data_IF_909872465716
#
_entry.id   IF_909872465716
#
_cell.length_a   1.000
_cell.length_b   1.000
_cell.length_c   1.000
_cell.angle_alpha   90.00
_cell.angle_beta   90.00
_cell.angle_gamma   90.00
#
_symmetry.space_group_name_H-M   'P 1'
#
loop_
_entity.id
_entity.type
_entity.pdbx_description
1 polymer ?
#
# COMPACT_ATOMS: atom_id res chain seq x y z
N UNK A 1 -66.48 -41.70 -5.51
CA UNK A 1 -65.02 -42.00 -6.84
C UNK A 1 -64.44 -40.32 -7.14
N UNK A 2 -65.01 -39.23 -6.77
CA UNK A 2 -64.35 -37.75 -6.69
C UNK A 2 -63.34 -37.39 -5.93
N UNK A 3 -63.70 -38.03 -4.48
CA UNK A 3 -62.62 -37.75 -3.37
C UNK A 3 -61.19 -38.39 -3.69
N UNK A 4 -61.56 -39.76 -4.81
CA UNK A 4 -60.17 -40.42 -4.61
C UNK A 4 -59.20 -39.06 -5.68
N UNK A 5 -59.56 -38.89 -6.63
CA UNK A 5 -59.11 -38.01 -7.67
C UNK A 5 -58.28 -36.55 -6.95
N UNK A 6 -58.64 -36.21 -6.09
CA UNK A 6 -58.35 -34.36 -5.38
C UNK A 6 -57.20 -35.24 -4.82
N UNK A 7 -57.23 -36.24 -3.53
CA UNK A 7 -56.30 -36.30 -3.12
C UNK A 7 -55.03 -36.62 -3.90
N UNK A 8 -55.47 -37.57 -4.87
CA UNK A 8 -53.92 -38.06 -5.98
C UNK A 8 -53.62 -36.36 -6.82
N UNK A 9 -54.32 -35.54 -7.05
CA UNK A 9 -53.78 -34.09 -7.63
C UNK A 9 -53.14 -33.46 -6.96
N UNK A 10 -53.67 -33.24 -5.68
CA UNK A 10 -53.03 -33.13 -4.51
C UNK A 10 -51.85 -33.04 -4.28
N UNK A 11 -51.44 -34.71 -4.12
CA UNK A 11 -50.28 -35.36 -4.01
C UNK A 11 -49.02 -34.88 -4.75
N UNK A 12 -49.60 -34.99 -6.39
CA UNK A 12 -48.87 -34.60 -7.60
C UNK A 12 -47.96 -32.72 -7.82
N UNK A 13 -49.29 -32.24 -7.21
CA UNK A 13 -49.09 -30.14 -6.92
C UNK A 13 -48.01 -30.60 -5.80
N UNK A 14 -48.05 -31.21 -4.68
CA UNK A 14 -47.21 -31.15 -3.28
C UNK A 14 -45.93 -31.72 -3.57
N UNK A 15 -45.46 -32.81 -4.40
CA UNK A 15 -44.40 -32.75 -5.54
C UNK A 15 -43.53 -31.94 -6.43
N UNK A 16 -45.05 -31.43 -6.99
CA UNK A 16 -44.34 -30.44 -7.93
C UNK A 16 -43.93 -29.02 -7.28
N UNK A 17 -44.61 -28.27 -6.52
CA UNK A 17 -44.06 -27.72 -5.53
C UNK A 17 -42.31 -27.42 -4.76
N UNK A 18 -42.07 -28.85 -4.16
CA UNK A 18 -41.01 -29.42 -3.60
C UNK A 18 -40.26 -29.52 -4.81
N UNK A 19 -40.37 -29.71 -6.07
CA UNK A 19 -39.11 -29.78 -7.06
C UNK A 19 -38.86 -28.13 -7.52
N UNK A 20 -40.21 -27.65 -7.64
CA UNK A 20 -39.65 -26.33 -7.96
C UNK A 20 -38.94 -25.33 -6.87
N UNK A 21 -39.17 -25.60 -5.44
CA UNK A 21 -38.21 -24.92 -4.10
C UNK A 21 -36.66 -25.15 -4.48
N UNK A 22 -36.63 -26.79 -4.76
CA UNK A 22 -35.32 -27.51 -5.03
C UNK A 22 -34.89 -26.42 -6.63
N UNK A 23 -35.41 -26.51 -7.69
CA UNK A 23 -34.44 -25.84 -8.64
C UNK A 23 -34.17 -24.28 -8.19
N UNK A 24 -35.51 -23.63 -7.94
CA UNK A 24 -34.89 -22.39 -6.98
C UNK A 24 -33.26 -22.24 -5.91
N UNK A 25 -33.67 -23.22 -5.21
CA UNK A 25 -32.34 -23.16 -4.27
C UNK A 25 -31.23 -23.36 -5.54
N UNK A 26 -30.99 -24.20 -6.58
CA UNK A 26 -29.91 -24.61 -7.56
C UNK A 26 -29.91 -23.08 -8.00
N UNK A 27 -30.70 -22.42 -8.80
CA UNK A 27 -30.11 -21.10 -9.14
C UNK A 27 -29.48 -20.32 -8.45
N UNK A 28 -30.03 -20.35 -7.09
CA UNK A 28 -29.49 -19.12 -6.49
C UNK A 28 -27.75 -19.61 -6.22
N UNK A 29 -27.49 -20.80 -6.28
CA UNK A 29 -26.18 -21.22 -5.55
C UNK A 29 -25.41 -20.79 -7.32
N UNK A 30 -25.71 -21.06 -8.22
CA UNK A 30 -24.67 -21.27 -9.56
C UNK A 30 -24.73 -19.33 -9.58
N UNK A 31 -25.26 -18.37 -9.00
CA UNK A 31 -25.37 -17.00 -9.13
C UNK A 31 -24.44 -16.30 -7.87
N UNK A 32 -23.33 -17.59 -7.21
CA UNK A 32 -22.44 -16.86 -6.91
C UNK A 32 -20.82 -16.73 -7.63
N UNK A 33 -20.67 -15.82 -8.34
CA UNK A 33 -19.71 -15.50 -8.76
C UNK A 33 -18.71 -14.92 -7.19
N UNK A 34 -17.39 -16.82 -7.62
CA UNK A 34 -16.40 -15.62 -6.77
C UNK A 34 -15.03 -14.61 -6.92
N UNK A 35 -15.29 -13.75 -6.60
CA UNK A 35 -14.07 -12.54 -6.65
C UNK A 35 -12.79 -13.56 -6.40
N UNK A 36 -12.44 -14.14 -7.19
CA UNK A 36 -10.94 -14.50 -6.96
C UNK A 36 -10.05 -13.20 -6.99
N UNK A 37 -9.61 -12.60 -5.76
CA UNK A 37 -9.06 -11.36 -6.01
C UNK A 37 -7.49 -12.29 -7.11
N UNK A 38 -7.34 -11.19 -8.18
CA UNK A 38 -6.14 -11.31 -9.35
C UNK A 38 -4.84 -10.87 -8.46
N UNK A 39 -3.97 -11.73 -8.02
CA UNK A 39 -2.65 -11.37 -7.61
C UNK A 39 -1.88 -10.45 -8.00
N UNK A 40 -1.98 -10.16 -9.48
CA UNK A 40 -1.71 -8.85 -10.18
C UNK A 40 -2.22 -7.50 -9.77
N UNK A 41 -3.39 -7.59 -9.73
CA UNK A 41 -4.01 -6.88 -9.27
C UNK A 41 -3.62 -6.13 -7.30
N UNK A 42 -3.45 -7.27 -7.07
CA UNK A 42 -2.88 -7.14 -5.52
C UNK A 42 -1.59 -6.52 -5.47
N UNK A 43 -0.84 -7.21 -6.49
CA UNK A 43 0.80 -6.59 -6.62
C UNK A 43 0.88 -5.02 -6.79
N UNK A 44 -0.34 -4.61 -7.83
CA UNK A 44 0.19 -3.28 -8.22
C UNK A 44 -0.32 -2.59 -7.43
N UNK A 45 -1.50 -2.84 -6.79
CA UNK A 45 -2.20 -1.92 -5.06
C UNK A 45 -0.76 -1.57 -4.07
N UNK A 46 -0.10 -2.60 -3.77
CA UNK A 46 0.58 -2.76 -3.22
C UNK A 46 1.65 -2.33 -3.62
N UNK A 47 2.06 -1.82 -4.63
CA UNK A 47 3.25 -1.27 -5.41
C UNK A 47 2.38 0.45 -5.34
N UNK A 48 1.83 0.82 -5.71
CA UNK A 48 1.10 2.12 -5.79
C UNK A 48 0.83 2.65 -4.09
N UNK A 49 0.31 1.42 -3.34
CA UNK A 49 0.60 2.23 -1.62
C UNK A 49 2.38 2.62 -1.30
N UNK A 50 3.38 1.63 -1.77
CA UNK A 50 4.74 1.60 -1.69
C UNK A 50 5.13 3.00 -2.06
N UNK A 51 4.88 3.19 -3.73
CA UNK A 51 5.32 4.60 -4.28
C UNK A 51 4.89 5.73 -3.54
N UNK A 52 3.00 5.83 -2.74
CA UNK A 52 2.53 7.33 -2.05
C UNK A 52 3.39 7.20 -0.51
N UNK A 53 4.15 6.28 -0.08
CA UNK A 53 5.05 6.99 1.02
C UNK A 53 6.26 7.26 0.42
N UNK A 54 6.55 7.18 -0.99
CA UNK A 54 7.63 8.13 -0.98
C UNK A 54 7.67 9.49 -0.91
N UNK A 55 6.89 10.17 -1.37
CA UNK A 55 6.82 11.40 -1.66
C UNK A 55 7.04 11.99 0.11
N UNK A 56 6.35 11.59 0.73
CA UNK A 56 6.45 12.03 2.26
C UNK A 56 7.64 11.34 3.21
N UNK A 57 7.84 10.26 2.94
CA UNK A 57 9.69 10.10 3.21
C UNK A 57 11.00 10.77 2.41
N UNK A 58 10.22 11.37 1.65
CA UNK A 58 11.55 11.92 1.16
C UNK A 58 11.25 13.55 1.45
N UNK A 59 10.27 13.97 1.33
CA UNK A 59 9.92 15.82 2.36
C UNK A 59 10.50 15.39 3.73
N UNK A 60 10.40 14.18 4.65
CA UNK A 60 10.80 13.72 5.90
C UNK A 60 12.44 13.96 6.12
N UNK A 61 12.91 13.35 4.91
CA UNK A 61 14.53 13.03 4.25
C UNK A 61 15.00 14.78 4.66
N UNK A 62 14.65 15.51 3.53
CA UNK A 62 14.77 16.73 3.73
C UNK A 62 15.09 17.66 5.21
N UNK A 63 13.82 17.48 5.57
CA UNK A 63 13.28 18.14 6.84
C UNK A 63 14.88 17.79 7.99
N UNK A 64 15.14 16.24 8.15
CA UNK A 64 16.32 15.84 8.83
C UNK A 64 17.53 16.27 8.54
N UNK A 65 17.32 16.37 7.32
CA UNK A 65 18.79 16.70 6.30
C UNK A 65 19.64 17.73 6.75
N UNK A 66 18.31 18.88 6.82
CA UNK A 66 18.00 20.56 6.96
C UNK A 66 18.25 20.70 8.62
N UNK A 67 18.00 20.31 9.43
CA UNK A 67 18.04 19.63 10.80
C UNK A 67 19.90 19.40 11.09
N UNK A 68 19.87 18.10 10.46
CA UNK A 68 21.20 18.06 10.51
C UNK A 68 22.63 18.58 9.99
N UNK A 69 22.00 19.85 8.70
CA UNK A 69 23.10 20.52 8.43
C UNK A 69 23.44 21.66 9.25
N UNK A 70 22.45 22.30 9.62
CA UNK A 70 22.51 23.58 10.80
C UNK A 70 23.05 22.80 12.05
N UNK A 71 23.02 21.70 12.64
CA UNK A 71 23.60 21.18 13.69
C UNK A 71 25.03 20.94 13.36
N UNK A 72 25.46 20.26 12.04
CA UNK A 72 26.63 20.48 11.79
C UNK A 72 27.78 21.47 11.72
N UNK A 73 26.92 22.67 10.90
CA UNK A 73 27.43 23.88 10.91
C UNK A 73 27.76 24.67 12.25
N UNK A 74 27.00 24.55 12.88
CA UNK A 74 27.35 24.79 14.35
C UNK A 74 28.51 24.00 15.36
N UNK A 75 28.91 22.92 15.19
CA UNK A 75 29.77 22.54 15.04
C UNK A 75 31.04 23.18 14.38
N UNK A 76 31.23 22.87 13.36
CA UNK A 76 32.35 23.52 12.60
C UNK A 76 32.83 24.91 12.91
N UNK A 77 31.71 26.02 13.44
CA UNK A 77 31.59 26.82 13.87
C UNK A 77 32.25 27.16 14.84
N UNK A 78 32.17 26.36 16.08
CA UNK A 78 32.75 26.08 17.48
C UNK A 78 33.98 25.68 17.44
N UNK A 79 34.34 24.46 16.28
CA UNK A 79 35.83 24.47 16.20
C UNK A 79 36.92 25.15 15.38
N UNK A 80 36.44 26.41 15.03
CA UNK A 80 36.71 27.66 14.17
C UNK A 80 37.08 28.47 15.24
N UNK A 81 36.18 28.93 16.00
CA UNK A 81 36.42 29.60 16.72
C UNK A 81 37.41 28.71 17.83
N UNK A 82 37.45 27.80 18.23
CA UNK A 82 38.64 27.25 19.23
C UNK A 82 39.84 26.82 18.81
N UNK A 83 40.35 27.68 17.15
CA UNK A 83 41.41 27.36 16.75
C UNK A 83 42.16 26.08 16.15
N UNK A 84 40.68 25.03 16.19
CA UNK A 84 40.97 23.70 16.08
C UNK A 84 41.68 23.55 14.49
N UNK A 85 43.07 22.85 14.87
CA UNK A 85 43.70 22.60 13.26
C UNK A 85 42.97 21.65 12.44
N UNK A 86 42.30 20.83 13.02
CA UNK A 86 41.15 19.72 12.30
C UNK A 86 39.87 20.60 11.52
N UNK A 87 39.81 22.09 11.89
CA UNK A 87 38.26 22.53 11.28
C UNK A 87 38.24 22.15 10.19
N UNK A 88 39.40 22.35 8.85
CA UNK A 88 39.06 22.03 7.80
C UNK A 88 38.62 20.57 7.08
N UNK A 89 39.18 19.80 8.11
CA UNK A 89 38.72 18.10 7.71
C UNK A 89 37.43 18.12 8.25
N UNK A 90 36.87 18.45 9.48
CA UNK A 90 35.27 18.90 10.09
C UNK A 90 34.52 19.53 9.14
N UNK A 91 35.09 20.55 8.29
CA UNK A 91 34.25 21.08 7.31
C UNK A 91 34.04 20.63 6.09
N UNK A 92 35.22 19.99 5.37
CA UNK A 92 34.75 19.58 4.59
C UNK A 92 33.96 18.04 4.66
N UNK A 93 33.83 17.36 5.94
CA UNK A 93 33.06 15.75 6.01
C UNK A 93 31.74 16.50 6.50
N UNK A 94 31.52 17.33 6.69
CA UNK A 94 30.30 17.62 7.21
C UNK A 94 29.47 18.61 5.71
N UNK A 95 30.09 19.02 4.73
CA UNK A 95 29.93 19.80 3.68
C UNK A 95 29.47 17.97 2.69
N UNK A 96 30.52 17.37 2.77
CA UNK A 96 29.94 16.34 1.77
C UNK A 96 29.16 15.62 2.16
N UNK A 97 28.69 15.23 3.55
CA UNK A 97 27.56 14.49 3.96
C UNK A 97 26.49 15.51 3.52
N UNK A 98 26.28 16.67 3.42
CA UNK A 98 25.14 17.62 3.06
C UNK A 98 24.48 17.39 1.82
N UNK A 99 25.96 17.18 0.79
CA UNK A 99 25.57 17.04 -0.58
C UNK A 99 25.39 15.69 -0.97
N UNK A 100 25.84 14.56 0.14
CA UNK A 100 25.16 13.57 -0.01
C UNK A 100 24.02 13.27 0.17
N UNK A 101 23.28 13.44 0.95
CA UNK A 101 21.97 13.61 1.46
C UNK A 101 20.84 14.33 0.88
N UNK A 102 21.34 15.69 -0.21
CA UNK A 102 20.62 15.87 -1.22
C UNK A 102 20.54 14.77 -2.34
N UNK A 103 21.70 14.48 -2.75
CA UNK A 103 22.08 13.67 -4.15
C UNK A 103 21.00 12.36 -3.41
N UNK A 104 21.27 11.31 -2.47
CA UNK A 104 20.25 10.49 -2.18
C UNK A 104 19.19 10.78 -2.50
N UNK A 105 17.87 11.93 -2.25
CA UNK A 105 16.97 12.31 -2.27
C UNK A 105 16.40 12.00 -3.78
N UNK A 106 17.07 12.13 -4.48
CA UNK A 106 17.25 12.11 -6.10
C UNK A 106 17.47 11.33 -6.65
N UNK A 107 18.35 10.22 -6.16
CA UNK A 107 18.13 9.03 -6.62
C UNK A 107 17.45 7.98 -6.21
N UNK A 108 16.98 8.23 -5.00
CA UNK A 108 15.28 7.57 -4.52
C UNK A 108 14.19 7.98 -5.60
N UNK A 109 14.17 9.13 -5.95
CA UNK A 109 12.67 9.89 -6.55
C UNK A 109 13.32 9.09 -7.83
N UNK A 110 14.76 9.09 -8.70
CA UNK A 110 14.83 8.69 -10.06
C UNK A 110 14.64 7.14 -9.86
N UNK A 111 14.79 6.10 -8.83
CA UNK A 111 14.61 4.34 -8.82
C UNK A 111 13.16 4.33 -8.63
N UNK A 112 12.32 5.13 -8.28
CA UNK A 112 10.69 5.01 -8.12
C UNK A 112 9.81 5.69 -9.15
N UNK A 113 10.63 6.39 -10.57
CA UNK A 113 10.46 7.29 -11.45
C UNK A 113 9.32 8.32 -11.17
N UNK A 114 9.29 9.14 -10.23
CA UNK A 114 8.85 10.12 -9.11
C UNK A 114 9.64 11.65 -9.64
#
# INVERSE_FOLDING_TARGET
MKKWNWNFKKFIEQRTDSICMLLVQILFVISYETYAQDGLAGINEANQQVRSYFDAGTELMYAVGALLGLIGAVKVYQKWNAGDPDTGKVAAAWFGSCVFLVVVATVIKSFFGI
#
